data_IF_034059738550
#
_entry.id   IF_034059738550
#
_cell.length_a   1.000
_cell.length_b   1.000
_cell.length_c   1.000
_cell.angle_alpha   90.00
_cell.angle_beta   90.00
_cell.angle_gamma   90.00
#
_symmetry.space_group_name_H-M   'P 1'
#
loop_
_entity.id
_entity.type
_entity.pdbx_description
1 polymer ?
#
# COMPACT_ATOMS: atom_id res chain seq x y z
N UNK A 1 -14.84 -39.54 20.01
CA UNK A 1 -15.20 -38.22 20.28
C UNK A 1 -14.16 -37.80 21.03
N UNK A 2 -13.83 -37.77 22.41
CA UNK A 2 -13.08 -37.48 23.19
C UNK A 2 -11.39 -37.68 22.56
N UNK A 3 -10.83 -39.09 21.28
CA UNK A 3 -9.72 -39.21 20.45
C UNK A 3 -9.69 -38.34 19.37
N UNK A 4 -10.77 -37.46 18.89
CA UNK A 4 -11.01 -36.62 17.39
C UNK A 4 -10.67 -35.68 18.45
N UNK A 5 -11.15 -35.23 19.21
CA UNK A 5 -10.89 -33.97 19.75
C UNK A 5 -9.43 -33.39 20.53
N UNK A 6 -8.97 -35.03 21.16
CA UNK A 6 -7.10 -34.74 21.65
C UNK A 6 -6.95 -34.51 20.06
N UNK A 7 -6.74 -35.33 19.07
CA UNK A 7 -6.17 -35.44 17.62
C UNK A 7 -6.20 -34.10 17.32
N UNK A 8 -7.35 -33.19 16.85
CA UNK A 8 -7.65 -32.31 16.79
C UNK A 8 -6.58 -31.06 17.56
N UNK A 9 -6.83 -31.10 18.89
CA UNK A 9 -5.48 -30.49 19.77
C UNK A 9 -4.36 -30.83 19.54
N UNK A 10 -4.07 -31.49 19.13
CA UNK A 10 -2.64 -32.06 18.55
C UNK A 10 -2.22 -31.72 17.34
N UNK A 11 -3.42 -31.94 16.49
CA UNK A 11 -3.05 -31.15 15.18
C UNK A 11 -2.85 -29.47 15.06
N UNK A 12 -4.09 -29.19 15.69
CA UNK A 12 -3.87 -27.43 15.85
C UNK A 12 -3.03 -27.42 16.50
N UNK A 13 -2.16 -28.01 17.83
CA UNK A 13 -1.00 -27.84 18.08
C UNK A 13 -0.09 -27.82 17.86
N UNK A 14 0.12 -29.33 16.43
CA UNK A 14 1.30 -29.24 15.76
C UNK A 14 1.28 -28.41 14.17
N UNK A 15 -0.17 -27.58 14.07
CA UNK A 15 0.31 -25.93 13.15
C UNK A 15 0.71 -24.90 14.34
N UNK A 16 1.52 -25.23 14.86
CA UNK A 16 2.89 -24.32 15.23
C UNK A 16 3.21 -23.71 13.80
N UNK A 17 2.95 -22.37 13.80
CA UNK A 17 3.24 -21.47 13.08
C UNK A 17 5.09 -22.04 12.83
N UNK A 18 5.46 -22.43 11.96
CA UNK A 18 6.96 -22.40 11.37
C UNK A 18 7.33 -21.33 11.96
N UNK A 19 7.71 -20.72 13.13
CA UNK A 19 8.40 -19.83 14.15
C UNK A 19 9.64 -20.08 13.26
N UNK A 20 9.94 -18.81 11.92
CA UNK A 20 11.55 -18.92 12.01
C UNK A 20 11.94 -18.59 12.62
N UNK A 21 13.27 -19.15 13.46
CA UNK A 21 13.55 -18.66 14.86
C UNK A 21 14.73 -17.80 14.29
N UNK A 22 14.25 -16.73 13.55
CA UNK A 22 15.30 -14.95 13.66
C UNK A 22 15.09 -14.66 14.23
N UNK A 23 15.96 -13.97 15.35
CA UNK A 23 15.87 -13.27 16.63
C UNK A 23 15.78 -12.10 15.84
N UNK A 24 16.69 -11.63 14.77
CA UNK A 24 17.33 -10.59 14.22
C UNK A 24 16.04 -9.69 13.37
N UNK A 25 16.34 -8.74 13.69
CA UNK A 25 14.85 -7.50 13.23
C UNK A 25 16.04 -6.86 12.55
N UNK A 26 15.50 -6.13 11.29
CA UNK A 26 15.50 -5.02 10.83
C UNK A 26 14.84 -3.85 10.86
N UNK A 27 14.68 -2.70 10.45
CA UNK A 27 14.01 -1.14 9.76
C UNK A 27 13.46 -1.48 8.67
N UNK A 28 12.24 -1.32 8.58
CA UNK A 28 12.03 -0.72 7.11
C UNK A 28 11.60 0.86 7.10
N UNK A 29 11.64 1.37 5.94
CA UNK A 29 11.40 2.99 5.98
C UNK A 29 10.01 3.32 4.80
N UNK A 30 8.99 3.41 5.34
CA UNK A 30 7.80 3.40 4.80
C UNK A 30 7.24 5.18 4.70
N UNK A 31 7.38 5.88 3.41
CA UNK A 31 6.70 7.13 2.92
C UNK A 31 5.29 6.95 2.25
N UNK A 32 4.71 7.80 3.52
CA UNK A 32 3.19 8.10 3.14
C UNK A 32 2.57 9.15 2.31
N UNK A 33 1.95 9.80 1.89
CA UNK A 33 1.83 10.48 0.90
C UNK A 33 -0.01 10.10 1.54
N UNK A 34 -0.82 11.65 1.23
CA UNK A 34 -2.06 11.92 1.42
C UNK A 34 -2.23 12.93 0.75
N UNK A 35 -2.74 13.37 -0.70
CA UNK A 35 -3.32 14.56 -1.16
C UNK A 35 -4.93 14.21 -1.83
N UNK A 36 -5.74 15.43 -1.24
CA UNK A 36 -6.96 15.62 -2.17
C UNK A 36 -6.70 16.38 -3.33
N UNK A 37 -6.94 15.70 -4.85
CA UNK A 37 -6.52 16.89 -5.87
C UNK A 37 -7.17 17.30 -6.61
N UNK A 38 -8.46 17.65 -5.75
CA UNK A 38 -9.41 18.64 -7.00
C UNK A 38 -9.72 18.24 -8.23
N UNK A 39 -9.96 16.70 -8.57
CA UNK A 39 -9.53 16.81 -9.91
C UNK A 39 -8.09 16.65 -10.88
N UNK A 40 -7.16 17.05 -10.11
CA UNK A 40 -5.90 17.44 -11.02
C UNK A 40 -4.99 16.38 -11.36
N UNK A 41 -4.53 16.44 -12.42
CA UNK A 41 -3.74 15.73 -12.84
C UNK A 41 -2.23 16.02 -11.91
N UNK A 42 -1.22 15.07 -11.47
CA UNK A 42 0.19 15.20 -10.98
C UNK A 42 0.99 16.16 -12.00
N UNK A 43 1.83 17.08 -11.01
CA UNK A 43 2.52 18.08 -11.13
C UNK A 43 3.67 17.53 -12.01
N UNK A 44 4.18 18.22 -12.97
CA UNK A 44 5.29 17.53 -13.48
C UNK A 44 6.30 17.55 -13.19
N UNK A 45 6.87 18.50 -11.85
CA UNK A 45 7.79 17.16 -10.67
C UNK A 45 7.37 16.59 -9.67
N UNK A 46 7.32 15.66 -9.00
CA UNK A 46 7.53 14.62 -7.77
C UNK A 46 8.50 14.85 -7.31
N UNK A 47 10.14 15.58 -7.11
CA UNK A 47 10.98 15.45 -6.23
C UNK A 47 10.30 16.03 -5.12
N UNK A 48 9.80 16.51 -4.79
CA UNK A 48 9.71 17.76 -3.28
C UNK A 48 8.31 17.04 -2.79
N UNK A 49 7.19 16.16 -3.36
CA UNK A 49 6.25 15.35 -2.73
C UNK A 49 6.82 14.45 -2.44
N UNK A 50 7.61 13.49 -3.08
CA UNK A 50 8.21 12.55 -2.54
C UNK A 50 9.37 12.10 -2.10
N UNK A 51 10.00 13.42 -2.14
CA UNK A 51 11.12 13.49 -1.22
C UNK A 51 12.35 12.59 -1.57
N UNK A 52 13.06 12.77 -3.20
CA UNK A 52 13.26 11.83 -3.85
C UNK A 52 14.95 12.62 -3.49
N UNK A 53 14.96 13.77 -3.01
CA UNK A 53 16.57 14.30 -3.08
C UNK A 53 16.75 13.64 -1.94
N UNK A 54 16.07 13.48 -0.26
CA UNK A 54 16.74 13.14 0.85
C UNK A 54 17.26 11.27 0.59
N UNK A 55 18.26 11.32 1.15
CA UNK A 55 18.71 9.49 1.01
C UNK A 55 19.18 9.07 2.25
N UNK A 56 19.02 8.04 2.70
CA UNK A 56 18.30 6.70 1.56
C UNK A 56 16.98 7.44 1.22
N UNK A 57 16.80 6.63 -0.06
CA UNK A 57 14.99 6.33 -0.13
C UNK A 57 14.23 5.72 0.69
N UNK A 58 13.11 5.83 1.00
CA UNK A 58 12.60 4.76 1.17
C UNK A 58 12.00 3.33 1.03
N UNK A 59 11.89 2.53 1.46
CA UNK A 59 11.52 0.68 1.25
C UNK A 59 10.55 0.73 0.23
N UNK A 60 9.44 1.65 1.02
CA UNK A 60 7.89 1.33 0.66
C UNK A 60 7.29 2.85 0.37
N UNK A 61 6.94 3.33 -0.88
CA UNK A 61 6.10 4.74 -1.01
C UNK A 61 4.68 4.39 -1.12
N UNK A 62 3.80 4.72 -0.42
CA UNK A 62 2.67 3.96 -0.92
C UNK A 62 1.53 5.93 -0.54
N UNK A 63 1.02 6.24 -1.70
CA UNK A 63 0.17 7.35 -2.34
C UNK A 63 -1.58 7.36 -2.32
N UNK A 64 -1.77 7.50 -1.39
CA UNK A 64 -3.22 8.19 -1.35
C UNK A 64 -4.07 9.42 -2.18
N UNK A 65 -4.76 9.15 -2.83
CA UNK A 65 -5.18 10.49 -3.56
C UNK A 65 -6.70 10.12 -2.87
N UNK A 66 -7.45 11.77 -3.37
CA UNK A 66 -8.97 11.94 -3.39
C UNK A 66 -9.39 12.83 -3.87
N UNK A 67 -10.56 13.26 -4.54
CA UNK A 67 -10.98 13.72 -5.76
C UNK A 67 -10.27 13.48 -7.12
N UNK A 68 -10.04 12.40 -7.05
CA UNK A 68 -9.42 12.00 -8.36
C UNK A 68 -9.91 12.05 -9.50
N UNK A 69 -9.80 12.60 -10.89
CA UNK A 69 -10.47 12.88 -12.24
C UNK A 69 -11.28 11.61 -11.96
N UNK A 70 -12.78 11.75 -12.37
CA UNK A 70 -13.63 10.23 -12.68
C UNK A 70 -13.71 10.06 -14.15
N UNK A 71 -13.33 10.70 -14.90
CA UNK A 71 -12.97 10.50 -16.25
C UNK A 71 -11.86 10.09 -16.67
N UNK A 72 -11.18 9.53 -15.83
CA UNK A 72 -10.08 9.07 -16.13
C UNK A 72 -9.81 7.68 -15.44
N UNK A 73 -10.88 7.04 -15.79
CA UNK A 73 -11.37 5.83 -15.56
C UNK A 73 -10.22 4.24 -15.35
N UNK A 74 -9.18 4.60 -16.40
CA UNK A 74 -8.06 3.57 -16.05
C UNK A 74 -7.07 3.83 -15.02
N UNK A 75 -7.27 2.69 -14.37
CA UNK A 75 -6.62 2.62 -13.02
C UNK A 75 -5.53 2.59 -13.09
N UNK A 76 -5.17 1.54 -13.73
CA UNK A 76 -3.11 1.59 -14.13
C UNK A 76 -2.12 2.45 -15.12
N UNK A 77 -3.47 3.32 -15.74
CA UNK A 77 -2.85 3.78 -16.77
C UNK A 77 -3.34 5.55 -16.30
N UNK A 78 -4.27 5.66 -15.84
CA UNK A 78 -4.35 6.99 -15.56
C UNK A 78 -3.56 8.43 -15.31
N UNK A 79 -3.29 9.33 -15.25
CA UNK A 79 -1.84 10.19 -15.40
C UNK A 79 -1.01 10.40 -14.40
N UNK A 80 -1.37 10.20 -13.02
CA UNK A 80 -1.20 9.76 -11.87
C UNK A 80 -0.26 8.70 -11.77
N UNK A 81 -1.03 7.53 -11.86
CA UNK A 81 -0.81 6.20 -11.86
C UNK A 81 0.65 6.13 -12.94
N UNK A 82 0.69 6.70 -14.01
CA UNK A 82 1.65 6.75 -15.20
C UNK A 82 2.75 7.21 -14.80
N UNK A 83 2.83 8.44 -13.98
CA UNK A 83 3.63 9.54 -13.64
C UNK A 83 4.41 8.97 -12.58
N UNK A 84 3.53 8.26 -11.36
CA UNK A 84 4.36 7.63 -10.51
C UNK A 84 5.24 6.74 -10.90
N UNK A 85 4.27 5.48 -11.89
CA UNK A 85 5.16 4.58 -12.29
C UNK A 85 6.37 4.87 -12.88
N UNK A 86 6.52 6.05 -13.31
CA UNK A 86 7.49 6.24 -14.62
C UNK A 86 8.71 6.87 -13.68
N UNK A 87 8.48 8.04 -12.55
CA UNK A 87 9.22 8.31 -11.79
C UNK A 87 10.40 7.37 -10.54
N UNK A 88 9.08 6.94 -9.68
CA UNK A 88 9.34 5.79 -8.97
C UNK A 88 10.44 4.25 -9.66
N UNK A 89 9.88 3.89 -10.47
CA UNK A 89 10.62 2.87 -11.44
C UNK A 89 11.80 3.12 -12.29
N UNK A 90 12.28 4.22 -12.44
CA UNK A 90 13.48 4.73 -12.69
C UNK A 90 14.06 4.67 -11.30
N UNK A 91 13.94 5.01 -10.22
CA UNK A 91 14.61 4.70 -9.26
C UNK A 91 14.50 3.63 -8.70
N UNK A 92 14.06 2.30 -9.33
CA UNK A 92 14.07 1.09 -8.78
C UNK A 92 12.88 0.44 -8.35
N UNK A 93 12.16 0.75 -8.21
CA UNK A 93 10.78 0.77 -7.45
C UNK A 93 9.65 0.06 -8.80
N UNK A 94 9.26 -1.01 -8.21
CA UNK A 94 7.90 -1.96 -8.59
C UNK A 94 6.61 -1.58 -8.13
N UNK A 95 5.43 -0.69 -9.01
CA UNK A 95 4.17 -0.77 -8.18
C UNK A 95 3.58 -2.14 -7.42
N UNK A 96 3.46 -2.66 -6.36
CA UNK A 96 2.98 -3.37 -5.63
C UNK A 96 1.64 -4.02 -5.98
N UNK A 97 0.86 -2.42 -5.64
CA UNK A 97 -0.74 -2.61 -5.68
C UNK A 97 -1.02 -1.17 -6.39
N UNK A 98 -2.55 -1.58 -6.57
CA UNK A 98 -3.18 -0.07 -6.57
C UNK A 98 -4.39 -0.64 -6.78
N UNK A 99 -4.94 0.56 -5.76
CA UNK A 99 -7.08 0.02 -5.81
C UNK A 99 -7.59 1.51 -5.91
N UNK A 100 -8.78 1.41 -6.36
CA UNK A 100 -9.32 2.65 -6.16
C UNK A 100 -10.53 2.45 -6.13
N UNK A 101 -11.22 3.31 -5.44
CA UNK A 101 -12.79 3.51 -5.52
C UNK A 101 -13.76 5.21 -5.65
N UNK A 102 -14.00 5.35 -6.94
CA UNK A 102 -14.41 6.34 -7.79
C UNK A 102 -13.56 7.66 -7.36
N UNK A 103 -13.11 8.65 -6.71
CA UNK A 103 -12.25 9.39 -6.95
C UNK A 103 -11.46 8.99 -5.47
N UNK A 104 -11.06 7.76 -4.89
CA UNK A 104 -10.66 7.47 -3.98
C UNK A 104 -9.34 6.35 -4.26
N UNK A 105 -8.14 6.74 -4.39
CA UNK A 105 -6.92 5.80 -4.99
C UNK A 105 -5.93 5.55 -3.77
N UNK A 106 -5.14 4.36 -3.67
CA UNK A 106 -4.04 4.07 -2.88
C UNK A 106 -3.04 3.20 -4.10
N UNK A 107 -2.02 3.07 -4.56
CA UNK A 107 -0.74 3.12 -4.99
C UNK A 107 0.10 2.72 -4.17
N UNK A 108 0.57 1.48 -3.90
CA UNK A 108 2.11 1.36 -3.25
C UNK A 108 2.90 0.88 -3.91
N UNK A 109 4.31 1.15 -4.29
CA UNK A 109 5.57 1.13 -4.70
C UNK A 109 6.49 0.69 -3.47
N UNK A 110 7.53 -0.87 -3.64
CA UNK A 110 8.48 -1.40 -3.27
C UNK A 110 9.40 -1.33 -4.22
N UNK A 111 11.00 -1.78 -3.78
CA UNK A 111 12.18 -1.56 -3.78
C UNK A 111 12.14 -2.90 -4.89
N UNK A 112 12.63 -3.24 -5.87
CA UNK A 112 12.24 -4.47 -6.85
C UNK A 112 12.88 -5.26 -6.30
N UNK A 113 14.73 -4.85 -6.03
CA UNK A 113 15.20 -5.75 -5.36
C UNK A 113 14.33 -6.54 -3.99
N UNK A 114 13.78 -5.99 -3.35
CA UNK A 114 13.01 -6.79 -2.28
C UNK A 114 11.93 -6.80 -2.29
N UNK A 115 11.11 -7.06 -3.95
CA UNK A 115 9.73 -7.77 -4.10
C UNK A 115 9.38 -9.00 -3.56
N UNK A 116 10.24 -9.87 -3.15
CA UNK A 116 9.93 -11.32 -2.62
C UNK A 116 9.77 -10.73 -0.99
N UNK A 117 10.24 -9.91 -0.42
CA UNK A 117 9.97 -10.07 0.46
C UNK A 117 8.25 -9.60 0.82
N UNK A 118 7.40 -9.19 0.00
CA UNK A 118 6.14 -8.87 -0.21
C UNK A 118 5.72 -10.03 -0.15
N UNK A 119 4.46 -10.75 0.59
CA UNK A 119 3.54 -11.53 0.42
C UNK A 119 2.36 -11.28 1.10
N UNK A 120 1.34 -12.20 0.10
CA UNK A 120 -0.12 -12.00 0.67
C UNK A 120 -0.43 -10.31 0.27
N UNK A 121 0.11 -9.83 -0.84
CA UNK A 121 -0.78 -8.46 -1.37
C UNK A 121 -2.04 -8.88 -1.65
N UNK A 122 -3.25 -7.62 -0.88
CA UNK A 122 -4.25 -7.76 -1.44
C UNK A 122 -4.95 -6.20 -0.99
N UNK A 123 -6.10 -5.83 -1.59
CA UNK A 123 -6.23 -4.64 -1.36
C UNK A 123 -7.95 -4.56 -1.51
N UNK A 124 -8.98 -4.06 -0.68
CA UNK A 124 -10.24 -3.96 -0.60
C UNK A 124 -10.69 -2.45 -0.28
N UNK A 125 -11.96 -2.23 -0.85
CA UNK A 125 -12.79 -0.95 -0.68
C UNK A 125 -14.12 -1.39 0.13
N UNK A 126 -14.25 -0.05 1.18
CA UNK A 126 -15.73 0.25 1.52
C UNK A 126 -16.08 1.32 1.10
N UNK A 127 -17.18 1.62 0.51
CA UNK A 127 -17.74 2.65 0.16
C UNK A 127 -18.87 3.45 1.24
N UNK A 128 -18.93 4.25 1.71
CA UNK A 128 -19.39 4.85 2.79
C UNK A 128 -20.04 6.08 1.80
N UNK A 129 -21.45 6.60 2.56
CA UNK A 129 -22.12 7.45 2.19
C UNK A 129 -23.79 7.04 1.52
N UNK A 130 -24.93 7.69 2.24
CA UNK A 130 -26.37 7.15 1.65
C UNK A 130 -26.43 5.73 1.97
N UNK A 131 -26.76 5.30 3.10
CA UNK A 131 -27.10 3.43 2.93
C UNK A 131 -25.82 2.65 2.18
N UNK A 132 -24.65 3.54 1.74
CA UNK A 132 -23.73 2.20 0.63
C UNK A 132 -23.90 2.80 -0.78
N UNK A 133 -24.85 3.82 -1.18
CA UNK A 133 -25.92 3.12 -2.48
C UNK A 133 -24.77 4.72 -3.29
N UNK A 134 -24.26 5.85 -2.78
CA UNK A 134 -23.36 6.83 -3.46
C UNK A 134 -21.89 6.60 -2.84
N UNK A 135 -21.24 6.44 -3.71
CA UNK A 135 -20.13 6.03 -3.35
C UNK A 135 -19.03 6.70 -3.55
N UNK A 136 -18.55 8.17 -2.84
CA UNK A 136 -17.91 9.22 -3.47
C UNK A 136 -16.82 9.51 -1.95
N UNK A 137 -17.15 8.74 -1.07
CA UNK A 137 -16.78 8.39 0.67
C UNK A 137 -16.72 6.83 0.67
N UNK A 138 -15.55 6.78 2.02
CA UNK A 138 -15.23 5.47 2.74
C UNK A 138 -13.95 5.52 2.24
N UNK A 139 -13.23 4.26 1.85
CA UNK A 139 -11.82 3.97 2.06
C UNK A 139 -11.22 2.84 0.86
N UNK A 140 -10.28 2.83 0.49
CA UNK A 140 -9.21 2.01 -0.10
C UNK A 140 -8.35 1.56 0.71
N UNK A 141 -8.06 0.10 0.63
CA UNK A 141 -6.97 -0.48 1.49
C UNK A 141 -5.85 -1.24 0.71
N UNK A 142 -4.56 -1.07 1.16
CA UNK A 142 -3.75 -2.40 0.61
C UNK A 142 -2.92 -2.70 1.85
N UNK A 143 -3.02 -4.25 2.11
CA UNK A 143 -2.44 -4.88 2.74
C UNK A 143 -1.23 -5.89 2.09
N UNK A 144 -0.28 -5.78 3.04
CA UNK A 144 1.01 -6.98 2.94
C UNK A 144 1.35 -7.70 3.92
N UNK A 145 2.26 -9.27 4.04
CA UNK A 145 3.12 -9.07 4.66
C UNK A 145 4.74 -9.16 4.44
N UNK A 146 5.31 -8.22 5.27
CA UNK A 146 6.75 -7.85 5.29
C UNK A 146 7.50 -8.84 5.84
N UNK A 147 8.31 -9.77 5.16
CA UNK A 147 8.92 -10.57 6.51
C UNK A 147 8.06 -11.45 7.07
N UNK A 148 6.82 -11.67 7.05
CA UNK A 148 5.64 -11.90 7.73
C UNK A 148 5.41 -11.67 9.30
N UNK A 149 5.50 -10.36 9.38
CA UNK A 149 4.89 -9.17 9.82
C UNK A 149 3.74 -8.40 8.73
N UNK A 150 2.17 -8.91 9.29
CA UNK A 150 1.24 -8.16 8.21
C UNK A 150 0.81 -6.23 8.57
N UNK A 151 0.89 -5.71 7.34
CA UNK A 151 1.18 -4.82 7.53
C UNK A 151 -0.51 -3.88 6.21
N UNK A 152 -0.71 -3.20 6.75
CA UNK A 152 -2.00 -2.77 6.15
C UNK A 152 -1.71 -1.06 6.29
N UNK A 153 -2.36 -0.33 5.01
CA UNK A 153 -2.61 1.31 4.58
C UNK A 153 -4.09 1.32 4.12
N UNK A 154 -4.47 2.17 5.16
CA UNK A 154 -6.16 2.70 4.59
C UNK A 154 -5.48 4.00 4.21
N UNK A 155 -6.47 3.95 2.86
CA UNK A 155 -6.64 5.66 2.45
C UNK A 155 -8.06 6.11 2.35
N UNK A 156 -8.18 7.14 3.01
CA UNK A 156 -10.03 7.60 3.34
C UNK A 156 -10.12 8.69 2.96
N UNK A 157 -11.62 9.02 2.05
CA UNK A 157 -12.00 10.64 1.85
C UNK A 157 -13.77 10.18 2.81
N UNK A 158 -13.87 10.77 3.80
CA UNK A 158 -14.87 11.06 4.94
C UNK A 158 -15.18 12.02 4.71
N UNK A 159 -17.08 12.47 5.26
CA UNK A 159 -18.02 12.93 4.84
C UNK A 159 -17.18 14.54 5.30
N UNK A 160 -17.91 15.75 4.56
CA UNK A 160 -17.46 16.77 4.34
C UNK A 160 -18.47 17.73 4.95
N UNK A 161 -17.70 18.80 5.44
CA UNK A 161 -18.61 19.80 6.60
C UNK A 161 -18.32 19.79 7.47
N UNK A 162 -18.61 21.15 8.58
CA UNK A 162 -17.86 21.59 9.46
C UNK A 162 -18.84 20.38 10.63
N UNK A 163 -20.03 20.50 10.89
CA UNK A 163 -21.68 19.51 11.08
C UNK A 163 -21.44 18.32 11.31
N UNK A 164 -21.07 17.67 10.29
CA UNK A 164 -20.80 16.22 9.70
C UNK A 164 -19.82 15.24 10.64
N UNK A 165 -19.48 15.76 11.88
CA UNK A 165 -18.73 14.93 12.97
C UNK A 165 -19.02 13.27 12.91
N UNK A 166 -20.51 13.18 13.04
CA UNK A 166 -20.99 11.84 13.32
C UNK A 166 -20.94 10.83 12.38
N UNK A 167 -20.81 11.46 11.03
CA UNK A 167 -21.14 11.29 9.52
C UNK A 167 -19.91 10.21 9.29
N UNK A 168 -18.69 11.28 9.62
CA UNK A 168 -17.45 10.74 9.79
C UNK A 168 -17.43 9.77 10.22
N UNK A 169 -17.66 9.54 11.32
CA UNK A 169 -17.76 8.38 12.09
C UNK A 169 -18.40 7.22 12.04
N UNK A 170 -19.20 7.37 11.17
CA UNK A 170 -20.00 6.37 10.60
C UNK A 170 -19.23 5.69 9.42
N UNK A 171 -18.65 6.73 8.12
CA UNK A 171 -17.88 6.46 7.34
C UNK A 171 -16.54 5.34 7.59
N UNK A 172 -15.40 5.53 8.92
CA UNK A 172 -14.81 4.91 9.18
C UNK A 172 -15.43 3.77 9.88
N UNK A 173 -16.44 3.79 10.77
CA UNK A 173 -16.79 2.37 11.14
C UNK A 173 -17.57 1.17 9.61
N UNK A 174 -17.62 2.06 8.73
CA UNK A 174 -18.35 1.47 7.70
C UNK A 174 -16.71 1.18 6.70
N UNK A 175 -16.01 1.59 6.78
CA UNK A 175 -14.16 1.03 6.59
C UNK A 175 -14.00 -0.09 7.26
N UNK A 176 -14.03 -0.02 8.67
CA UNK A 176 -13.63 -1.28 9.63
C UNK A 176 -14.78 -2.31 9.73
N UNK A 177 -16.03 -2.57 8.90
CA UNK A 177 -16.67 -3.35 8.60
C UNK A 177 -16.84 -3.89 7.50
N UNK A 178 -16.76 -3.11 6.44
CA UNK A 178 -16.60 -3.81 5.29
C UNK A 178 -15.69 -4.29 4.40
N UNK A 179 -14.30 -4.10 4.50
CA UNK A 179 -13.46 -4.35 4.34
C UNK A 179 -12.76 -5.78 5.05
N UNK A 180 -12.64 -6.84 4.21
CA UNK A 180 -12.04 -8.22 4.61
C UNK A 180 -11.71 -9.29 3.76
N UNK A 181 -10.31 -8.87 4.50
CA UNK A 181 -9.45 -9.79 3.71
C UNK A 181 -9.32 -11.53 3.47
N UNK A 182 -8.46 -12.27 2.71
CA UNK A 182 -8.20 -13.76 3.31
C UNK A 182 -7.86 -14.54 4.13
N UNK A 183 -6.77 -13.62 4.73
CA UNK A 183 -5.95 -14.52 6.23
C UNK A 183 -7.02 -14.56 7.34
N UNK A 184 -7.70 -15.61 7.54
CA UNK A 184 -8.37 -15.47 8.88
C UNK A 184 -7.62 -15.39 10.17
N UNK A 185 -6.06 -14.75 10.06
CA UNK A 185 -5.87 -14.71 11.39
C UNK A 185 -5.69 -12.79 11.33
N UNK A 186 -6.05 -12.71 10.31
CA UNK A 186 -6.30 -10.80 10.24
C UNK A 186 -7.02 -10.32 8.98
N UNK A 187 -8.08 -10.82 8.95
CA UNK A 187 -9.37 -10.81 8.49
C UNK A 187 -9.76 -9.21 8.44
N UNK A 188 -9.23 -8.28 8.74
CA UNK A 188 -10.06 -7.01 9.38
C UNK A 188 -8.63 -6.25 9.39
N UNK A 189 -9.19 -5.50 8.81
CA UNK A 189 -8.06 -3.64 8.82
C UNK A 189 -7.54 -3.68 10.44
N UNK A 190 -8.34 -4.10 11.73
CA UNK A 190 -7.62 -3.47 13.12
C UNK A 190 -7.02 -5.08 14.02
N UNK A 191 -7.09 -5.66 12.68
CA UNK A 191 -6.12 -7.10 13.16
C UNK A 191 -4.42 -6.95 12.77
N UNK A 192 -4.12 -5.98 12.28
CA UNK A 192 -2.80 -6.30 11.42
C UNK A 192 -1.92 -5.33 12.28
N UNK A 193 -0.43 -6.19 12.64
CA UNK A 193 0.51 -5.32 13.13
C UNK A 193 0.81 -3.93 13.23
N UNK A 194 1.08 -3.04 11.76
CA UNK A 194 1.19 -2.49 11.51
C UNK A 194 -0.01 -1.66 11.07
N UNK A 195 -1.20 -1.00 11.32
CA UNK A 195 -1.93 -0.08 10.89
C UNK A 195 -2.00 1.28 10.77
N UNK A 196 -1.58 1.35 9.04
CA UNK A 196 -1.47 2.81 8.86
C UNK A 196 -3.00 3.48 8.19
N UNK A 197 -3.40 4.45 8.38
CA UNK A 197 -4.51 5.68 8.11
C UNK A 197 -4.50 6.74 7.80
N UNK A 198 -4.59 7.20 6.57
CA UNK A 198 -4.34 8.07 5.78
C UNK A 198 -5.39 8.72 5.17
N UNK A 199 -5.95 9.88 4.59
CA UNK A 199 -6.38 10.27 3.90
C UNK A 199 -7.54 12.12 4.08
N UNK A 200 -8.22 12.63 3.47
CA UNK A 200 -8.70 13.59 3.31
C UNK A 200 -9.59 13.15 4.72
N UNK A 201 -9.77 13.35 5.72
CA UNK A 201 -10.47 12.83 6.88
C UNK A 201 -11.55 13.77 7.32
N UNK A 202 -11.41 15.35 6.47
CA UNK A 202 -12.24 16.00 6.29
C UNK A 202 -13.00 16.57 7.95
N UNK A 203 -11.65 16.59 9.32
CA UNK A 203 -12.30 16.71 10.05
C UNK A 203 -11.81 18.31 9.95
N UNK A 204 -12.88 19.54 10.90
CA UNK A 204 -12.69 20.69 10.73
C UNK A 204 -11.81 21.48 12.02
N UNK A 205 -11.85 22.60 12.28
CA UNK A 205 -11.31 23.53 13.65
C UNK A 205 -12.76 24.04 14.29
N UNK A 206 -13.40 23.91 15.21
CA UNK A 206 -14.56 24.42 15.51
C UNK A 206 -14.19 25.44 16.37
N UNK A 207 -15.59 26.62 16.37
CA UNK A 207 -15.59 27.57 17.98
C UNK A 207 -14.52 28.58 17.43
N UNK A 208 -13.91 28.82 15.90
CA UNK A 208 -13.38 29.93 15.79
C UNK A 208 -13.91 30.59 14.67
N UNK A 209 -13.72 31.75 13.93
CA UNK A 209 -14.48 32.33 12.51
C UNK A 209 -12.98 32.47 11.53
N UNK A 210 -12.98 32.48 10.86
CA UNK A 210 -12.17 32.72 9.37
C UNK A 210 -10.88 33.27 9.98
N UNK A 211 -11.41 34.66 9.98
CA UNK A 211 -10.39 35.48 10.61
C UNK A 211 -9.66 35.44 11.80
N UNK A 212 -10.23 34.87 12.66
CA UNK A 212 -9.46 34.52 13.98
C UNK A 212 -8.74 33.23 13.55
N UNK A 213 -9.27 32.19 13.41
CA UNK A 213 -7.60 30.80 12.85
C UNK A 213 -6.74 31.14 11.86
N UNK A 214 -6.98 32.39 10.34
CA UNK A 214 -6.11 33.24 9.99
C UNK A 214 -4.87 34.17 11.01
N UNK A 215 -5.46 34.60 11.97
CA UNK A 215 -4.75 35.50 12.98
C UNK A 215 -4.01 34.88 13.76
N UNK A 216 -4.43 33.45 14.16
CA UNK A 216 -3.61 32.51 15.50
C UNK A 216 -2.53 31.71 14.34
N UNK A 217 -2.93 31.43 12.63
CA UNK A 217 -1.73 31.21 12.06
C UNK A 217 -0.91 31.93 12.35
N UNK A 218 -1.26 33.10 11.96
CA UNK A 218 -0.06 33.76 11.51
C UNK A 218 0.68 34.67 12.67
N UNK A 219 0.30 34.30 13.72
CA UNK A 219 0.95 34.14 15.47
C UNK A 219 1.65 33.37 15.84
N UNK A 220 1.42 31.79 14.62
CA UNK A 220 2.03 30.39 14.74
C UNK A 220 2.00 30.19 16.41
N UNK A 221 0.87 30.11 16.58
CA UNK A 221 0.02 29.52 18.04
C UNK A 221 -0.94 28.33 17.42
N UNK A 222 -0.64 27.42 16.74
CA UNK A 222 -1.05 26.52 16.32
C UNK A 222 -1.61 25.59 17.56
N UNK A 223 -0.78 25.49 18.39
CA UNK A 223 -1.75 24.38 19.61
C UNK A 223 -3.01 24.80 20.03
N UNK A 224 -3.24 25.75 19.73
CA UNK A 224 -4.40 26.85 20.33
C UNK A 224 -5.69 26.38 19.23
N UNK A 225 -5.44 26.38 17.98
CA UNK A 225 -6.46 25.46 17.31
C UNK A 225 -6.20 24.38 17.09
N UNK A 226 -5.59 23.33 17.30
CA UNK A 226 -5.70 21.66 17.76
C UNK A 226 -6.32 21.79 19.16
N UNK A 227 -6.50 22.08 19.76
CA UNK A 227 -7.64 22.28 20.96
C UNK A 227 -9.14 21.81 20.35
N UNK A 228 -9.00 22.36 19.34
CA UNK A 228 -10.00 22.66 18.47
C UNK A 228 -10.87 21.80 17.16
N UNK A 229 -9.33 21.38 17.18
CA UNK A 229 -9.52 20.29 16.41
C UNK A 229 -10.47 18.79 16.69
N UNK A 230 -11.30 18.47 15.72
CA UNK A 230 -12.52 17.46 15.72
C UNK A 230 -12.00 16.21 16.03
N UNK A 231 -10.84 15.80 15.34
CA UNK A 231 -10.43 14.98 15.05
C UNK A 231 -9.52 14.18 16.30
N UNK A 232 -8.93 15.45 17.10
CA UNK A 232 -8.26 15.45 18.14
C UNK A 232 -9.27 15.07 19.39
N UNK A 233 -10.27 15.94 19.32
CA UNK A 233 -11.22 15.66 20.45
C UNK A 233 -11.92 14.18 20.34
N UNK A 234 -12.15 14.01 18.75
CA UNK A 234 -13.04 12.37 18.92
C UNK A 234 -11.91 11.50 19.50
N UNK A 235 -10.86 11.72 19.31
CA UNK A 235 -9.80 10.78 19.85
C UNK A 235 -8.86 10.63 21.25
N UNK A 236 -9.56 11.90 21.59
CA UNK A 236 -9.35 11.97 23.32
C UNK A 236 -10.39 11.53 23.54
N UNK A 237 -11.90 11.51 23.39
CA UNK A 237 -12.65 10.87 23.71
C UNK A 237 -13.34 9.55 23.94
N UNK A 238 -12.33 8.60 23.01
CA UNK A 238 -12.42 7.19 22.45
C UNK A 238 -13.63 7.40 21.14
N UNK A 239 -14.09 8.06 20.92
CA UNK A 239 -14.97 8.32 19.86
C UNK A 239 -14.89 7.45 18.31
N UNK A 240 -13.45 7.94 17.84
CA UNK A 240 -12.75 6.80 17.02
C UNK A 240 -11.42 6.72 17.22
N UNK A 241 -10.56 5.88 15.96
CA UNK A 241 -9.09 5.98 16.16
C UNK A 241 -8.95 5.32 17.35
N UNK A 242 -9.04 4.79 18.59
CA UNK A 242 -8.90 4.27 19.74
C UNK A 242 -7.35 3.21 19.73
N UNK A 243 -6.61 3.44 20.31
CA UNK A 243 -5.21 3.01 20.40
C UNK A 243 -4.25 3.58 18.95
N UNK A 244 -5.20 4.34 18.14
CA UNK A 244 -4.07 5.10 17.04
C UNK A 244 -3.16 6.09 17.54
N UNK A 245 -2.09 6.92 17.09
CA UNK A 245 -0.63 7.33 17.26
C UNK A 245 -1.24 8.66 16.38
N UNK A 246 -0.58 9.81 16.39
CA UNK A 246 -0.60 10.97 15.51
C UNK A 246 0.61 11.90 15.56
N UNK A 247 1.90 11.83 15.02
CA UNK A 247 2.67 13.16 15.86
C UNK A 247 2.10 14.34 15.48
N UNK A 248 3.07 15.46 15.97
CA UNK A 248 3.03 16.80 16.55
C UNK A 248 2.62 17.20 14.94
N UNK A 249 1.44 17.34 14.76
CA UNK A 249 0.93 18.85 13.68
C UNK A 249 1.73 20.23 14.19
N UNK A 250 3.33 20.51 13.09
CA UNK A 250 3.80 21.36 13.21
C UNK A 250 3.68 22.21 11.98
N UNK A 251 2.62 22.19 11.12
CA UNK A 251 2.18 22.86 9.99
C UNK A 251 0.92 23.27 9.59
N UNK A 252 0.94 24.58 9.36
CA UNK A 252 -0.62 25.19 8.76
C UNK A 252 -1.96 24.72 8.37
N UNK A 253 -2.63 24.65 8.35
CA UNK A 253 -4.29 23.75 8.19
C UNK A 253 -4.07 23.49 6.78
N UNK A 254 -4.43 22.29 6.17
CA UNK A 254 -4.60 22.55 4.68
C UNK A 254 -5.37 22.50 3.66
N UNK A 255 -6.31 22.81 4.19
CA UNK A 255 -7.76 23.27 3.44
C UNK A 255 -7.89 24.40 3.89
N UNK A 256 -9.04 25.44 3.84
CA UNK A 256 -9.22 25.35 2.26
C UNK A 256 -8.17 26.51 1.67
N UNK A 257 -7.48 26.31 0.15
CA UNK A 257 -6.60 27.14 -0.60
C UNK A 257 -7.27 28.04 -1.19
N UNK A 258 -7.22 29.51 -2.27
CA UNK A 258 -7.57 29.03 -3.54
C UNK A 258 -6.52 28.56 -4.31
N UNK A 259 -7.13 28.41 -5.49
CA UNK A 259 -6.52 26.96 -6.46
C UNK A 259 -5.07 27.74 -6.70
N UNK A 260 -3.82 26.71 -7.15
CA UNK A 260 -2.79 27.48 -7.67
C UNK A 260 -2.25 29.43 -6.41
N UNK A 261 -2.77 29.13 -5.07
CA UNK A 261 -2.21 30.19 -4.36
C UNK A 261 -1.85 29.18 -2.66
N UNK A 262 -1.52 30.23 -2.07
CA UNK A 262 -1.46 29.94 -0.63
C UNK A 262 -2.36 31.01 0.10
N UNK A 263 -3.19 31.52 -0.53
CA UNK A 263 -4.26 32.10 0.21
C UNK A 263 -5.54 31.58 0.60
N UNK A 264 -6.12 31.12 1.72
CA UNK A 264 -6.90 30.67 2.28
C UNK A 264 -8.51 30.89 1.59
N UNK A 265 -9.48 30.26 1.66
CA UNK A 265 -10.53 30.29 0.49
C UNK A 265 -10.96 31.62 0.52
N UNK A 266 -11.03 32.66 -0.62
CA UNK A 266 -11.47 33.91 -0.76
C UNK A 266 -12.89 34.27 -1.46
N UNK A 267 -13.40 33.11 -1.43
CA UNK A 267 -14.75 32.96 -2.08
C UNK A 267 -16.30 33.16 -0.99
N UNK A 268 -17.44 33.78 -1.75
CA UNK A 268 -18.09 33.63 -0.98
C UNK A 268 -18.99 32.77 0.43
N UNK A 269 -18.03 31.76 0.31
CA UNK A 269 -18.28 30.81 1.45
C UNK A 269 -17.10 30.86 2.95
N UNK A 270 -16.17 31.38 2.25
CA UNK A 270 -15.32 31.68 3.47
C UNK A 270 -15.07 30.69 4.48
N UNK A 271 -14.64 29.58 3.92
CA UNK A 271 -14.55 28.44 4.72
C UNK A 271 -13.22 28.44 5.79
N UNK A 272 -13.50 28.11 6.78
CA UNK A 272 -12.45 27.86 7.65
C UNK A 272 -11.51 27.21 7.66
N UNK A 273 -10.15 27.31 7.54
CA UNK A 273 -9.03 26.58 7.43
C UNK A 273 -8.72 25.45 8.29
N UNK A 274 -8.58 24.03 7.88
CA UNK A 274 -8.71 23.03 9.10
C UNK A 274 -7.94 21.80 8.32
N UNK A 275 -7.82 21.17 9.21
CA UNK A 275 -6.25 19.84 9.06
C UNK A 275 -7.30 19.35 8.52
N UNK A 276 -7.53 18.98 7.63
CA UNK A 276 -8.66 17.41 6.79
C UNK A 276 -7.84 16.31 6.39
N UNK A 277 -6.39 16.93 5.97
CA UNK A 277 -5.56 15.64 5.44
C UNK A 277 -5.16 15.54 6.80
N UNK A 278 -4.99 14.17 6.98
CA UNK A 278 -4.41 13.52 8.06
C UNK A 278 -3.40 11.95 8.24
N UNK A 279 -2.47 11.38 8.88
CA UNK A 279 -2.06 10.48 8.62
C UNK A 279 -1.44 9.68 10.17
N UNK A 280 -2.07 8.91 10.22
CA UNK A 280 -1.87 8.19 11.90
C UNK A 280 -1.93 6.46 11.69
N UNK A 281 -1.22 6.37 12.86
CA UNK A 281 -1.12 4.55 12.92
C UNK A 281 -1.22 3.68 14.02
N UNK A 282 -1.05 2.58 14.12
CA UNK A 282 -1.70 1.72 15.27
C UNK A 282 -0.45 0.62 15.09
N UNK A 283 0.06 -0.26 16.21
CA UNK A 283 0.88 -0.75 16.50
C UNK A 283 0.41 -1.91 17.65
N UNK A 284 0.40 -3.15 16.74
CA UNK A 284 0.16 -4.66 18.13
C UNK A 284 1.43 -4.80 18.33
N UNK A 285 1.98 -5.19 19.73
CA UNK A 285 2.85 -5.78 20.24
C UNK A 285 3.00 -6.80 20.71
N UNK A 286 2.07 -7.82 20.04
CA UNK A 286 1.37 -8.86 20.38
C UNK A 286 2.67 -10.44 20.16
N UNK A 287 3.19 -9.99 19.18
CA UNK A 287 4.03 -11.04 18.77
C UNK A 287 5.57 -11.33 20.20
N UNK A 288 5.55 -12.54 20.52
CA UNK A 288 6.17 -13.31 22.07
C UNK A 288 7.78 -12.99 21.09
N UNK A 289 8.11 -12.71 19.84
CA UNK A 289 9.97 -12.88 19.85
C UNK A 289 10.11 -11.89 18.84
N UNK A 290 9.68 -10.62 19.10
CA UNK A 290 9.74 -9.49 18.34
C UNK A 290 8.82 -8.59 18.99
N UNK A 291 9.71 -7.59 19.10
CA UNK A 291 9.27 -5.88 19.53
C UNK A 291 8.70 -4.99 18.28
N UNK A 292 7.70 -4.84 18.11
CA UNK A 292 7.17 -4.52 16.75
C UNK A 292 7.41 -2.60 17.60
N UNK A 293 8.05 -1.98 16.57
CA UNK A 293 8.36 -0.42 17.32
C UNK A 293 7.77 0.14 15.87
N UNK A 294 7.18 1.99 15.90
CA UNK A 294 6.95 2.48 14.50
C UNK A 294 7.48 3.68 15.27
N UNK A 295 8.68 4.73 14.35
CA UNK A 295 8.89 5.79 14.77
C UNK A 295 8.23 6.79 13.65
N UNK A 296 8.03 7.53 13.61
CA UNK A 296 7.50 8.92 13.10
C UNK A 296 8.56 9.93 12.61
N UNK A 297 9.55 9.84 11.96
CA UNK A 297 10.56 10.83 11.57
C UNK A 297 10.18 11.48 10.72
N UNK A 298 9.22 11.77 10.25
CA UNK A 298 8.46 12.94 9.28
C UNK A 298 7.53 13.59 9.70
N UNK A 299 6.35 14.59 10.03
CA UNK A 299 5.32 14.11 9.59
C UNK A 299 5.13 16.17 8.77
N UNK A 300 4.66 16.49 7.88
CA UNK A 300 4.61 17.73 7.23
C UNK A 300 3.76 18.04 6.21
N UNK A 301 3.29 19.16 5.66
CA UNK A 301 2.35 19.34 5.10
C UNK A 301 3.87 19.82 3.62
N UNK A 302 3.23 19.76 2.15
CA UNK A 302 4.31 20.25 0.76
C UNK A 302 3.42 20.75 -0.10
N UNK A 303 3.80 22.62 0.69
CA UNK A 303 2.96 23.73 0.69
C UNK A 303 3.71 24.44 -0.58
N UNK A 304 4.46 23.82 -1.44
CA UNK A 304 5.14 23.92 -3.01
C UNK A 304 4.02 23.29 -3.84
N UNK A 305 3.39 22.33 -3.71
CA UNK A 305 2.71 21.51 -4.35
C UNK A 305 1.07 22.27 -4.34
N UNK A 306 0.77 22.95 -5.28
CA UNK A 306 -0.36 23.49 -5.54
C UNK A 306 -0.67 22.90 -7.08
N UNK A 307 -2.22 23.82 -7.36
CA UNK A 307 -3.33 23.16 -7.89
C UNK A 307 -4.16 22.69 -7.46
N UNK A 308 -4.60 22.20 -6.25
CA UNK A 308 -5.37 21.97 -5.65
C UNK A 308 -5.73 23.05 -4.36
N UNK A 309 -6.96 22.68 -3.95
CA UNK A 309 -7.58 23.61 -2.90
C UNK A 309 -7.23 22.59 -1.23
N UNK A 310 -6.38 21.92 -1.13
CA UNK A 310 -5.48 21.36 -0.37
C UNK A 310 -4.36 21.01 -0.69
N UNK A 311 -3.10 21.20 0.38
CA UNK A 311 -2.19 20.91 0.42
C UNK A 311 -1.38 19.50 0.64
N UNK A 312 -0.86 18.45 0.02
CA UNK A 312 -0.38 17.49 0.50
C UNK A 312 0.04 17.18 1.63
N UNK A 313 -0.42 16.49 2.45
CA UNK A 313 0.32 15.70 4.22
C UNK A 313 1.39 14.85 3.35
N UNK A 314 2.39 14.32 4.20
CA UNK A 314 3.05 13.53 4.28
C UNK A 314 3.84 12.97 5.21
N UNK A 315 4.12 11.68 5.42
CA UNK A 315 4.79 11.23 6.68
C UNK A 315 5.82 9.81 6.29
N UNK A 316 6.91 10.43 6.72
CA UNK A 316 8.11 9.04 6.99
C UNK A 316 8.14 8.15 8.16
N UNK A 317 7.99 6.94 8.16
CA UNK A 317 7.92 6.09 9.15
C UNK A 317 8.93 5.19 9.23
N UNK A 318 9.95 4.79 10.58
CA UNK A 318 10.22 3.66 10.33
C UNK A 318 10.39 2.77 11.24
N UNK A 319 10.22 1.50 10.63
CA UNK A 319 9.69 0.41 11.83
C UNK A 319 10.47 -1.02 11.52
N UNK A 320 9.97 -1.49 12.69
CA UNK A 320 11.02 -2.46 12.87
C UNK A 320 9.90 -4.11 11.74
N UNK A 321 10.60 -5.13 11.53
CA UNK A 321 10.37 -6.24 11.06
C UNK A 321 11.82 -7.61 11.05
N UNK A 322 11.87 -8.57 11.00
CA UNK A 322 12.74 -9.77 10.71
C UNK A 322 13.18 -9.48 9.59
N UNK A 323 14.51 -9.83 9.80
CA UNK A 323 16.08 -10.07 8.89
C UNK A 323 15.51 -10.36 7.73
N UNK A 324 15.06 -11.28 7.74
CA UNK A 324 15.19 -12.37 6.41
C UNK A 324 14.04 -12.80 5.78
N UNK A 325 13.20 -12.56 4.79
CA UNK A 325 11.78 -12.96 4.15
C UNK A 325 12.30 -14.25 4.17
N UNK A 326 10.95 -15.05 4.17
CA UNK A 326 10.71 -16.46 4.15
C UNK A 326 11.09 -17.33 3.27
N UNK A 327 12.34 -18.57 3.62
CA UNK A 327 12.26 -18.80 2.06
C UNK A 327 11.62 -18.99 0.96
N UNK A 328 11.81 -19.08 0.00
CA UNK A 328 10.81 -18.70 -1.56
C UNK A 328 10.09 -19.56 -1.99
N UNK A 329 8.83 -18.98 -2.06
CA UNK A 329 7.78 -20.73 -1.89
C UNK A 329 8.08 -21.07 -3.34
N UNK A 330 8.54 -20.57 -4.22
CA UNK A 330 9.19 -21.23 -5.99
C UNK A 330 10.52 -20.65 -5.75
N UNK A 331 11.38 -21.71 -6.35
CA UNK A 331 12.80 -21.47 -6.84
C UNK A 331 13.07 -21.88 -7.74
N UNK A 332 13.78 -21.25 -9.03
CA UNK A 332 14.17 -21.50 -10.30
C UNK A 332 15.41 -21.72 -10.34
N UNK A 333 15.57 -22.73 -11.06
CA UNK A 333 17.22 -23.37 -11.06
C UNK A 333 18.02 -22.38 -12.29
N UNK A 334 19.06 -21.95 -11.86
CA UNK A 334 20.14 -21.33 -12.53
C UNK A 334 19.79 -21.30 -14.04
N UNK A 335 19.17 -19.73 -14.09
CA UNK A 335 19.77 -19.84 -15.99
C UNK A 335 20.75 -18.98 -16.29
N UNK A 336 21.17 -19.23 -17.50
CA UNK A 336 22.11 -18.64 -18.19
C UNK A 336 22.18 -17.38 -18.66
N UNK A 337 22.26 -18.20 -20.61
CA UNK A 337 21.12 -17.06 -21.37
C UNK A 337 20.65 -17.58 -22.12
N UNK A 338 19.60 -17.33 -22.69
CA UNK A 338 18.84 -17.49 -23.90
C UNK A 338 19.02 -17.32 -25.27
N UNK A 339 19.02 -18.18 -26.19
CA UNK A 339 18.50 -17.17 -27.50
C UNK A 339 17.15 -17.59 -27.98
N UNK A 340 16.70 -16.45 -28.57
CA UNK A 340 15.22 -15.99 -29.57
C UNK A 340 15.43 -17.64 -30.14
N UNK A 341 16.60 -17.87 -30.89
CA UNK A 341 16.48 -18.92 -31.67
C UNK A 341 15.55 -19.96 -31.39
N UNK A 342 15.87 -20.68 -30.29
CA UNK A 342 15.15 -21.85 -30.09
C UNK A 342 14.17 -21.64 -28.91
N UNK A 343 13.54 -22.57 -28.80
CA UNK A 343 12.26 -22.81 -27.40
C UNK A 343 13.47 -22.91 -26.34
N UNK A 344 13.03 -22.14 -25.21
CA UNK A 344 13.74 -22.51 -23.71
C UNK A 344 13.06 -22.96 -22.77
N UNK A 345 13.75 -24.07 -22.04
CA UNK A 345 13.33 -25.04 -20.87
C UNK A 345 13.71 -24.19 -19.49
N UNK A 346 12.82 -24.04 -18.73
CA UNK A 346 12.59 -23.53 -17.57
C UNK A 346 12.57 -24.60 -16.45
N UNK A 347 13.43 -24.69 -15.34
CA UNK A 347 12.97 -25.69 -14.27
C UNK A 347 12.97 -24.93 -13.33
N UNK A 348 11.97 -25.34 -12.77
CA UNK A 348 11.79 -24.85 -11.15
C UNK A 348 11.04 -25.76 -10.16
N UNK A 349 11.54 -25.69 -8.56
CA UNK A 349 11.06 -26.16 -7.50
C UNK A 349 9.75 -25.26 -6.88
N UNK A 350 8.74 -26.04 -6.28
CA UNK A 350 7.94 -25.40 -5.27
C UNK A 350 8.14 -26.30 -3.55
N UNK A 351 8.20 -25.17 -2.92
CA UNK A 351 8.19 -26.17 -1.63
C UNK A 351 7.11 -26.84 -1.05
N UNK A 352 7.43 -28.06 -0.62
CA UNK A 352 6.24 -29.19 0.31
C UNK A 352 5.27 -28.16 0.53
N UNK A 353 5.69 -27.04 1.64
CA UNK A 353 4.38 -26.77 2.39
C UNK A 353 3.48 -25.95 1.53
N UNK A 354 3.76 -25.51 0.35
CA UNK A 354 2.54 -25.22 -0.59
C UNK A 354 2.32 -25.31 -1.26
N UNK A 355 2.57 -26.18 -2.01
CA UNK A 355 2.20 -27.46 -2.82
C UNK A 355 0.31 -27.62 -2.74
N UNK A 356 0.10 -27.95 -1.53
CA UNK A 356 -1.55 -27.92 -1.96
C UNK A 356 -1.91 -26.64 -1.99
N UNK A 357 -1.32 -25.61 -1.66
CA UNK A 357 -1.86 -24.15 -2.51
C UNK A 357 -1.50 -23.97 -3.88
N UNK A 358 -1.06 -24.44 -5.07
CA UNK A 358 -0.35 -24.77 -6.12
C UNK A 358 -1.81 -24.72 -6.73
N UNK A 359 -1.98 -24.09 -7.84
CA UNK A 359 -3.13 -24.43 -9.07
C UNK A 359 -2.75 -24.44 -10.32
N UNK A 360 -3.17 -25.01 -11.13
CA UNK A 360 -3.48 -25.53 -12.56
C UNK A 360 -3.57 -24.63 -13.47
N UNK A 361 -4.04 -23.38 -12.85
CA UNK A 361 -3.82 -21.41 -13.63
C UNK A 361 -2.72 -21.05 -12.57
N UNK A 362 -1.63 -21.25 -11.84
CA UNK A 362 -0.61 -20.44 -12.06
C UNK A 362 0.18 -20.14 -12.93
N UNK A 363 0.91 -19.92 -12.79
CA UNK A 363 1.86 -19.07 -14.26
C UNK A 363 3.03 -18.47 -13.70
N UNK A 364 3.94 -18.66 -15.30
CA UNK A 364 5.56 -18.02 -15.01
C UNK A 364 5.50 -16.91 -15.97
N UNK A 365 5.37 -15.71 -15.79
CA UNK A 365 5.54 -14.42 -16.23
C UNK A 365 7.25 -14.20 -17.00
N UNK A 366 7.55 -13.99 -18.06
CA UNK A 366 9.12 -13.42 -18.31
C UNK A 366 8.69 -12.08 -18.47
N UNK A 367 9.41 -10.92 -17.86
CA UNK A 367 9.45 -10.10 -17.61
C UNK A 367 10.89 -8.94 -17.81
N UNK A 368 11.18 -7.97 -18.19
CA UNK A 368 12.00 -7.34 -18.28
C UNK A 368 12.91 -6.85 -17.44
N UNK A 369 14.08 -7.09 -16.99
CA UNK A 369 14.84 -6.76 -15.46
C UNK A 369 14.14 -5.30 -14.60
N UNK A 370 13.73 -4.80 -15.24
CA UNK A 370 13.46 -3.27 -15.23
C UNK A 370 11.76 -2.95 -14.98
N UNK A 371 10.73 -4.02 -14.95
CA UNK A 371 9.80 -3.93 -15.06
C UNK A 371 9.60 -2.94 -13.91
N UNK A 372 8.15 -2.38 -14.08
CA UNK A 372 7.73 -1.55 -13.12
C UNK A 372 5.90 -1.60 -12.78
N UNK A 373 5.36 -2.82 -13.07
CA UNK A 373 4.59 -3.88 -12.68
C UNK A 373 4.68 -5.07 -13.35
N UNK A 374 3.68 -5.74 -12.51
CA UNK A 374 3.42 -7.03 -12.23
C UNK A 374 2.28 -7.99 -13.63
N UNK A 375 1.83 -6.15 -14.24
CA UNK A 375 1.71 -6.55 -15.94
C UNK A 375 2.59 -6.48 -17.01
N UNK A 376 3.84 -6.61 -16.45
CA UNK A 376 4.62 -6.01 -17.33
C UNK A 376 4.97 -7.08 -18.40
N UNK A 377 4.56 -8.29 -18.38
CA UNK A 377 5.60 -9.18 -18.65
C UNK A 377 5.06 -9.15 -20.08
N UNK A 378 6.08 -10.00 -20.58
CA UNK A 378 6.47 -9.87 -22.54
C UNK A 378 5.73 -11.10 -22.49
N UNK A 379 6.38 -12.15 -21.84
CA UNK A 379 5.04 -13.67 -22.77
C UNK A 379 4.96 -14.25 -20.95
N UNK A 380 3.80 -15.41 -21.16
CA UNK A 380 3.63 -16.07 -19.58
C UNK A 380 3.73 -17.93 -20.47
N UNK A 381 4.03 -18.46 -19.64
CA UNK A 381 3.55 -19.97 -19.73
C UNK A 381 2.42 -20.45 -18.62
N UNK A 382 1.72 -21.34 -18.74
CA UNK A 382 0.74 -22.03 -17.43
C UNK A 382 2.07 -22.69 -16.69
N UNK A 383 2.06 -22.40 -15.34
CA UNK A 383 2.64 -23.43 -14.54
C UNK A 383 1.69 -24.62 -14.41
N UNK A 384 2.76 -25.98 -15.11
CA UNK A 384 2.11 -27.26 -15.45
C UNK A 384 1.50 -27.76 -14.20
N UNK A 385 -0.12 -28.05 -14.55
CA UNK A 385 -0.89 -29.13 -13.63
C UNK A 385 -0.42 -30.57 -13.58
N UNK A 386 0.23 -31.10 -14.20
CA UNK A 386 0.07 -32.47 -14.48
C UNK A 386 1.07 -33.18 -13.14
N UNK A 387 -0.17 -33.84 -12.22
CA UNK A 387 0.53 -34.57 -11.12
C UNK A 387 1.91 -34.93 -11.23
N UNK A 388 1.50 -36.22 -12.43
CA UNK A 388 2.48 -36.98 -13.16
C UNK A 388 4.13 -36.85 -13.64
N UNK A 389 4.03 -35.14 -13.64
CA UNK A 389 5.05 -34.87 -14.15
C UNK A 389 5.78 -33.77 -12.51
N UNK A 390 5.21 -33.66 -11.46
CA UNK A 390 5.51 -33.55 -10.38
C UNK A 390 6.45 -34.29 -9.80
N UNK A 391 7.66 -34.57 -9.98
CA UNK A 391 8.92 -35.31 -9.22
C UNK A 391 9.46 -34.72 -8.07
N UNK A 392 10.03 -35.59 -7.54
CA UNK A 392 10.63 -35.11 -6.14
C UNK A 392 11.95 -33.91 -6.78
N UNK A 393 12.07 -34.21 -8.09
CA UNK A 393 13.23 -33.10 -9.04
C UNK A 393 12.77 -31.91 -10.03
N UNK A 394 10.94 -31.61 -9.32
CA UNK A 394 10.93 -30.37 -10.01
C UNK A 394 9.86 -30.29 -11.11
N UNK A 395 9.96 -29.06 -11.15
CA UNK A 395 8.16 -29.18 -12.57
C UNK A 395 9.71 -28.28 -13.91
N UNK A 396 9.34 -28.76 -15.45
CA UNK A 396 9.87 -28.23 -16.19
C UNK A 396 8.69 -27.41 -17.12
N UNK A 397 9.26 -26.35 -17.61
CA UNK A 397 8.21 -25.86 -18.96
C UNK A 397 8.72 -25.39 -19.79
N UNK A 398 8.23 -25.03 -21.25
CA UNK A 398 8.68 -24.46 -22.23
C UNK A 398 8.33 -23.13 -22.72
N UNK A 399 9.00 -21.88 -22.93
CA UNK A 399 8.71 -20.87 -23.18
C UNK A 399 9.23 -20.90 -24.49
N UNK A 400 8.67 -20.38 -25.80
CA UNK A 400 8.51 -20.63 -27.11
C UNK A 400 8.93 -19.21 -27.35
N UNK A 401 9.95 -18.75 -27.69
CA UNK A 401 11.31 -17.70 -27.89
C UNK A 401 10.51 -16.85 -29.41
N UNK A 402 10.55 -18.14 -30.31
CA UNK A 402 10.76 -18.13 -32.05
C UNK A 402 9.26 -17.25 -32.62
N UNK A 403 8.23 -16.96 -31.57
CA UNK A 403 7.39 -15.87 -32.47
C UNK A 403 7.16 -15.07 -31.56
N UNK A 404 7.86 -14.40 -30.73
CA UNK A 404 7.78 -13.21 -29.96
C UNK A 404 8.55 -11.92 -29.83
N UNK A 405 7.74 -10.95 -29.74
CA UNK A 405 8.42 -9.81 -29.26
C UNK A 405 9.38 -9.68 -28.48
N UNK A 406 9.75 -10.54 -27.76
CA UNK A 406 10.90 -10.78 -26.98
C UNK A 406 12.31 -10.04 -27.35
N UNK A 407 12.63 -9.04 -27.14
CA UNK A 407 13.98 -8.13 -27.55
C UNK A 407 14.94 -8.71 -26.75
N UNK A 408 16.59 -8.32 -27.27
CA UNK A 408 17.28 -8.50 -26.43
C UNK A 408 17.66 -7.41 -25.50
N UNK A 409 18.10 -8.66 -24.09
CA UNK A 409 18.12 -7.62 -22.88
C UNK A 409 18.75 -8.82 -21.84
N UNK A 410 18.24 -7.80 -20.48
CA UNK A 410 18.37 -8.60 -18.94
C UNK A 410 16.58 -8.64 -18.93
N UNK A 411 16.57 -10.15 -18.29
CA UNK A 411 15.25 -10.30 -17.94
C UNK A 411 15.39 -11.54 -16.29
N UNK A 412 13.74 -11.24 -15.92
CA UNK A 412 13.53 -11.86 -14.61
C UNK A 412 12.22 -13.18 -15.48
N UNK A 413 12.54 -14.03 -14.72
CA UNK A 413 11.04 -15.10 -14.49
C UNK A 413 10.30 -14.53 -13.18
N UNK A 414 8.92 -14.72 -13.54
CA UNK A 414 8.07 -14.42 -12.01
C UNK A 414 6.90 -15.36 -11.92
N UNK A 415 7.17 -16.45 -11.14
CA UNK A 415 6.32 -17.45 -10.97
C UNK A 415 4.95 -16.09 -10.06
N UNK A 416 3.69 -16.65 -10.48
CA UNK A 416 2.29 -16.22 -9.77
C UNK A 416 1.90 -16.71 -9.66
N UNK A 417 1.02 -16.62 -8.69
CA UNK A 417 -0.31 -17.55 -8.21
C UNK A 417 -1.83 -16.96 -8.51
N UNK A 418 -2.24 -17.94 -9.26
CA UNK A 418 -3.85 -17.59 -9.83
C UNK A 418 -4.40 -17.03 -8.27
N UNK A 419 -4.64 -18.45 -7.47
CA UNK A 419 -5.66 -17.90 -6.50
C UNK A 419 -4.68 -17.08 -5.21
N UNK A 420 -4.13 -16.77 -5.06
CA UNK A 420 -3.29 -15.76 -4.01
C UNK A 420 -2.82 -14.61 -4.83
N UNK A 421 -3.28 -14.29 -6.15
CA UNK A 421 -3.14 -13.38 -7.02
C UNK A 421 -1.58 -12.46 -6.74
N UNK A 422 -0.43 -13.24 -6.54
CA UNK A 422 0.36 -13.03 -6.22
C UNK A 422 2.03 -13.84 -6.92
N UNK A 423 3.09 -13.06 -6.39
CA UNK A 423 4.78 -13.39 -6.42
C UNK A 423 4.84 -14.34 -5.56
N UNK A 424 5.10 -15.67 -6.18
CA UNK A 424 5.38 -16.82 -4.82
C UNK A 424 7.06 -17.25 -5.33
N UNK A 425 7.66 -17.04 -6.42
CA UNK A 425 8.77 -16.68 -6.33
C UNK A 425 9.79 -16.08 -8.11
N UNK A 426 10.77 -15.91 -7.76
CA UNK A 426 11.61 -15.14 -9.24
C UNK A 426 12.99 -15.61 -9.12
N UNK A 427 13.62 -15.69 -10.11
CA UNK A 427 14.54 -16.07 -11.02
C UNK A 427 15.34 -15.17 -10.81
N UNK A 428 16.85 -15.68 -10.58
CA UNK A 428 18.06 -14.69 -10.41
C UNK A 428 17.80 -13.81 -12.15
N UNK A 429 18.18 -12.75 -12.18
CA UNK A 429 18.68 -12.20 -13.62
C UNK A 429 19.37 -12.68 -14.56
N UNK A 430 18.57 -13.13 -16.02
CA UNK A 430 19.43 -13.77 -17.48
C UNK A 430 19.67 -12.56 -18.50
N UNK A 431 20.25 -13.02 -19.22
CA UNK A 431 20.18 -12.11 -20.37
C UNK A 431 19.86 -13.06 -21.47
N UNK A 432 18.62 -11.81 -22.54
CA UNK A 432 18.57 -12.49 -24.31
C UNK A 432 19.13 -12.17 -24.82
N UNK A 433 19.51 -13.10 -25.84
CA UNK A 433 20.01 -12.38 -27.13
C UNK A 433 19.97 -12.74 -28.22
N UNK A 434 19.94 -12.14 -29.48
CA UNK A 434 19.71 -12.65 -31.04
C UNK A 434 19.58 -14.34 -31.27
#
# INVERSE_FOLDING_TARGET
MAQLQLDVQQAVAKIQKVHIKSTKTESFRLYLVTWNVGAKGPPDDLNDLLDLTSKPLPDIYAVGLQEMDLRDSDLAKNAWCSKLTDVLGALGYVRLKVVRMQAVSLQVFVKRDRVLHYTSVESEIAKAGLGGWWGNKGGVAVRFDLNGINVIIVNAHLAAHMNNVAERIEDCNAVLNLMKFRDPDVDNVLDHDYVFWMGDLNFRIENYSKSEVEKIIDERKLEKLLQSDQLKKCMEEDLLFINFQEGPITFNPTYKFDPDTDLYDTSDKQRVPAWCDRILWMVHNDLKDIDLSVDQTKYESKASCKGSDHKPVVSLFTATTYCEPPSPMVTFSPIKKWSRRENQTVHYTVKSSIQPDTSGWDWIGLYKAEFKHFDDYVVYVWAVNDAEKKGPKGVTVEFKTRDSDILPGKYVLCYISNFKKWLRGMSDEFEIVP
#
